data_IF_951553256490
#
_entry.id   IF_951553256490
#
_cell.length_a   1.000
_cell.length_b   1.000
_cell.length_c   1.000
_cell.angle_alpha   90.00
_cell.angle_beta   90.00
_cell.angle_gamma   90.00
#
_symmetry.space_group_name_H-M   'P 1'
#
loop_
_entity.id
_entity.type
_entity.pdbx_description
1 polymer ?
#
# COMPACT_ATOMS: atom_id res chain seq x y z
N UNK A 1 -10.74 24.57 7.55
CA UNK A 1 -11.04 24.00 6.48
C UNK A 1 -11.37 22.86 6.58
N UNK A 2 -13.16 22.46 6.30
CA UNK A 2 -13.66 20.88 6.10
C UNK A 2 -13.30 20.27 4.84
N UNK A 3 -12.73 19.37 5.38
CA UNK A 3 -12.27 18.13 4.11
C UNK A 3 -13.77 16.96 4.06
N UNK A 4 -14.31 16.81 2.65
CA UNK A 4 -15.11 15.54 3.20
C UNK A 4 -14.29 14.54 3.17
N UNK A 5 -14.03 13.50 4.16
CA UNK A 5 -13.17 12.41 4.67
C UNK A 5 -14.04 11.27 3.55
N UNK A 6 -14.83 11.26 2.61
CA UNK A 6 -14.76 10.18 1.86
C UNK A 6 -14.42 10.66 0.46
N UNK A 7 -14.27 11.82 0.09
CA UNK A 7 -13.88 11.97 -1.12
C UNK A 7 -12.59 12.09 -0.98
N UNK A 8 -11.91 12.43 -0.14
CA UNK A 8 -10.32 12.53 0.51
C UNK A 8 -9.79 11.02 0.72
N UNK A 9 -10.80 10.26 1.14
CA UNK A 9 -10.05 8.84 1.55
C UNK A 9 -10.72 7.98 -0.18
N UNK A 10 -11.10 8.16 -0.73
CA UNK A 10 -11.13 8.20 -2.29
C UNK A 10 -10.24 8.49 -3.47
N UNK A 11 -9.56 9.65 -3.24
CA UNK A 11 -8.85 9.83 -3.59
C UNK A 11 -7.44 9.36 -3.38
N UNK A 12 -7.06 9.17 -2.09
CA UNK A 12 -5.97 8.44 -1.48
C UNK A 12 -6.16 7.15 -2.06
N UNK A 13 -7.48 6.17 -1.96
CA UNK A 13 -7.24 4.93 -2.94
C UNK A 13 -6.92 5.13 -3.88
N UNK A 14 -7.67 5.80 -4.84
CA UNK A 14 -6.89 6.09 -6.54
C UNK A 14 -5.71 6.21 -6.41
N UNK A 15 -4.54 7.08 -5.94
CA UNK A 15 -3.40 7.37 -5.94
C UNK A 15 -2.75 5.89 -5.25
N UNK A 16 -2.97 5.32 -4.39
CA UNK A 16 -2.37 4.32 -3.82
C UNK A 16 -2.59 2.96 -4.75
N UNK A 17 -3.67 2.91 -5.45
CA UNK A 17 -3.68 1.96 -6.58
C UNK A 17 -2.91 2.06 -7.78
N UNK A 18 -2.92 3.57 -7.95
CA UNK A 18 -1.93 3.56 -9.34
C UNK A 18 -0.23 2.92 -9.05
N UNK A 19 -0.09 3.43 -7.42
CA UNK A 19 1.56 3.31 -6.80
C UNK A 19 1.52 1.88 -6.79
N UNK A 20 0.54 1.07 -6.26
CA UNK A 20 0.85 -0.24 -5.98
C UNK A 20 0.81 -0.74 -7.37
N UNK A 21 0.31 -0.21 -8.29
CA UNK A 21 0.88 -0.92 -10.13
C UNK A 21 1.70 -0.72 -10.28
N UNK A 22 2.72 0.63 -10.20
CA UNK A 22 3.93 0.58 -10.48
C UNK A 22 4.98 0.40 -9.73
N UNK A 23 4.56 0.07 -8.07
CA UNK A 23 5.63 -0.81 -7.15
C UNK A 23 5.85 -2.34 -7.98
N UNK A 24 4.44 -2.99 -8.21
CA UNK A 24 4.16 -4.43 -8.52
C UNK A 24 4.77 -4.66 -10.05
N UNK A 25 5.08 -3.87 -10.80
CA UNK A 25 5.93 -4.05 -12.14
C UNK A 25 7.57 -3.83 -11.98
N UNK A 26 8.09 -2.92 -10.82
CA UNK A 26 9.36 -2.76 -10.30
C UNK A 26 9.39 -4.14 -9.44
N UNK A 27 8.65 -4.51 -8.79
CA UNK A 27 8.92 -6.16 -8.01
C UNK A 27 8.99 -7.52 -9.40
N UNK A 28 8.10 -7.28 -10.83
CA UNK A 28 8.76 -8.17 -11.60
C UNK A 28 10.27 -7.93 -12.78
N UNK A 29 10.15 -6.90 -12.73
CA UNK A 29 11.50 -6.68 -13.30
C UNK A 29 12.43 -6.60 -12.40
N UNK A 30 12.74 -6.41 -11.52
CA UNK A 30 13.69 -6.99 -10.23
C UNK A 30 13.61 -7.50 -9.05
N UNK A 31 13.12 -8.70 -9.13
CA UNK A 31 12.59 -10.08 -7.96
C UNK A 31 13.31 -9.22 -7.03
N UNK A 32 14.71 -10.10 -7.09
CA UNK A 32 15.68 -10.49 -6.33
C UNK A 32 16.29 -9.06 -5.36
N UNK A 33 16.34 -7.93 -5.88
CA UNK A 33 16.21 -6.77 -5.37
C UNK A 33 15.00 -6.35 -4.48
N UNK A 34 13.82 -6.73 -4.85
CA UNK A 34 12.55 -6.35 -4.01
C UNK A 34 13.00 -7.25 -2.49
N UNK A 35 13.17 -8.29 -2.67
CA UNK A 35 12.94 -9.12 -1.69
C UNK A 35 14.45 -9.41 -1.23
N UNK A 36 15.30 -8.53 -1.59
CA UNK A 36 16.67 -8.00 -0.38
C UNK A 36 15.90 -6.83 0.78
N UNK A 37 15.49 -5.61 -0.15
CA UNK A 37 14.86 -4.48 0.27
C UNK A 37 13.70 -5.08 1.46
N UNK A 38 12.85 -6.12 1.03
CA UNK A 38 12.21 -6.49 1.97
C UNK A 38 12.76 -6.70 3.24
N UNK A 39 13.92 -7.87 2.93
CA UNK A 39 14.73 -7.91 4.42
C UNK A 39 15.02 -7.43 5.11
N UNK A 40 15.90 -6.20 4.43
CA UNK A 40 16.67 -5.38 5.22
C UNK A 40 15.39 -4.62 5.67
N UNK A 41 14.20 -4.33 5.19
CA UNK A 41 13.07 -3.11 6.03
C UNK A 41 12.67 -3.79 7.02
N UNK A 42 12.49 -5.33 7.45
CA UNK A 42 12.54 -6.28 8.37
C UNK A 42 13.92 -6.47 9.64
N UNK A 43 15.01 -5.51 9.11
CA UNK A 43 16.02 -6.06 9.84
C UNK A 43 16.70 -7.94 9.53
N UNK A 44 15.92 -8.45 8.59
CA UNK A 44 16.66 -9.89 8.20
C UNK A 44 17.65 -10.13 7.41
N UNK A 45 18.72 -11.25 7.30
CA UNK A 45 19.93 -11.01 6.54
C UNK A 45 19.30 -11.37 5.33
N UNK A 46 17.50 -12.53 4.80
CA UNK A 46 17.81 -13.13 3.58
C UNK A 46 16.05 -13.14 3.53
N UNK A 47 15.14 -13.66 3.11
CA UNK A 47 13.99 -13.92 2.26
C UNK A 47 14.05 -15.23 2.05
N UNK A 48 14.79 -15.83 1.88
CA UNK A 48 15.35 -16.89 1.13
C UNK A 48 14.33 -18.31 1.02
N UNK A 49 14.12 -18.42 2.81
CA UNK A 49 13.06 -19.49 2.58
C UNK A 49 11.56 -19.35 2.21
N UNK A 50 11.52 -18.19 1.73
CA UNK A 50 9.91 -17.02 1.96
C UNK A 50 10.15 -17.00 0.49
N UNK A 51 11.03 -17.25 -0.43
CA UNK A 51 10.97 -16.70 -1.62
C UNK A 51 9.64 -17.48 -2.85
N UNK A 52 9.28 -18.41 -2.27
CA UNK A 52 8.23 -19.11 -2.77
C UNK A 52 6.43 -18.33 -2.64
N UNK A 53 7.06 -17.30 -1.74
CA UNK A 53 5.76 -16.92 -1.18
C UNK A 53 5.18 -15.84 -1.70
N UNK A 54 6.49 -15.10 -2.45
CA UNK A 54 6.60 -13.82 -2.64
C UNK A 54 6.75 -13.49 -4.29
N UNK A 55 6.18 -14.61 -4.91
CA UNK A 55 5.69 -15.04 -6.24
C UNK A 55 4.98 -13.84 -6.67
N UNK A 56 5.33 -12.85 -7.71
CA UNK A 56 4.03 -11.94 -8.11
C UNK A 56 3.16 -12.93 -9.44
N UNK A 57 2.05 -13.29 -9.08
CA UNK A 57 0.93 -13.66 -10.09
C UNK A 57 -0.22 -12.70 -10.16
N UNK A 58 -1.07 -13.08 -10.62
CA UNK A 58 -2.27 -12.35 -10.83
C UNK A 58 -3.03 -11.88 -9.57
N UNK A 59 -3.21 -13.32 -8.76
CA UNK A 59 -3.91 -13.42 -7.74
C UNK A 59 -3.59 -12.69 -6.44
N UNK A 60 -2.46 -12.65 -6.38
CA UNK A 60 -1.67 -11.80 -5.12
C UNK A 60 -1.70 -10.52 -5.52
N UNK A 61 -1.09 -9.86 -6.90
CA UNK A 61 -1.67 -8.60 -7.40
C UNK A 61 -2.77 -7.99 -7.00
N UNK A 62 -3.84 -8.80 -7.81
CA UNK A 62 -5.26 -8.08 -7.36
C UNK A 62 -5.87 -8.54 -5.78
N UNK A 63 -5.26 -9.07 -5.03
CA UNK A 63 -6.21 -9.53 -3.78
C UNK A 63 -5.17 -8.04 -2.90
N UNK A 64 -3.56 -7.95 -3.18
CA UNK A 64 -3.29 -7.12 -2.29
C UNK A 64 -3.49 -5.64 -2.99
N UNK A 65 -3.94 -5.82 -4.72
CA UNK A 65 -4.21 -4.17 -4.65
C UNK A 65 -5.87 -3.73 -4.13
N UNK A 66 -6.62 -4.78 -3.99
CA UNK A 66 -7.76 -4.33 -3.27
C UNK A 66 -7.37 -4.08 -1.91
N UNK A 67 -6.55 -5.19 -0.99
CA UNK A 67 -6.02 -4.93 0.17
C UNK A 67 -5.54 -3.47 0.65
N UNK A 68 -4.62 -2.89 -0.59
CA UNK A 68 -3.89 -2.14 -0.23
C UNK A 68 -4.66 -1.01 -0.09
N UNK A 69 -5.13 -0.42 -1.15
CA UNK A 69 -6.37 0.50 -1.47
C UNK A 69 -7.42 0.75 -0.47
N UNK A 70 -8.36 -0.49 0.15
CA UNK A 70 -9.67 -0.61 1.45
C UNK A 70 -8.23 0.06 2.55
N UNK A 71 -7.22 -0.40 2.58
CA UNK A 71 -6.60 0.16 3.85
C UNK A 71 -6.40 1.32 3.58
N UNK A 72 -5.97 2.37 2.35
CA UNK A 72 -5.60 3.71 2.00
C UNK A 72 -6.88 4.12 2.38
N UNK A 73 -7.76 3.93 1.98
CA UNK A 73 -8.86 4.43 1.97
C UNK A 73 -8.76 4.71 3.74
N UNK A 74 -9.25 4.10 4.44
CA UNK A 74 -9.34 3.49 5.39
C UNK A 74 -8.42 4.82 6.61
N UNK A 75 -7.37 4.41 6.55
CA UNK A 75 -6.19 5.37 7.15
C UNK A 75 -6.52 6.63 6.58
N UNK A 76 -6.82 7.30 5.64
CA UNK A 76 -7.14 8.93 5.11
C UNK A 76 -8.27 9.01 5.87
N UNK A 77 -9.95 7.97 5.34
CA UNK A 77 -10.70 8.50 5.90
C UNK A 77 -10.70 8.72 7.68
N UNK A 78 -10.18 8.50 8.04
CA UNK A 78 -10.04 8.46 9.63
C UNK A 78 -8.57 9.27 9.97
N UNK A 79 -8.16 9.63 9.28
CA UNK A 79 -7.06 10.79 9.63
C UNK A 79 -7.56 12.19 9.15
N UNK A 80 -8.81 11.98 8.06
CA UNK A 80 -9.67 13.68 7.57
C UNK A 80 -10.48 13.96 8.94
N UNK A 81 -11.20 12.74 9.11
CA UNK A 81 -12.20 12.70 10.20
C UNK A 81 -12.02 13.68 11.45
N UNK A 82 -10.18 12.36 12.29
CA UNK A 82 -10.19 13.50 12.90
C UNK A 82 -9.46 14.34 12.99
N UNK A 83 -8.63 15.29 11.94
CA UNK A 83 -8.34 16.34 11.88
C UNK A 83 -9.54 17.53 11.60
N UNK A 84 -10.61 17.11 10.69
CA UNK A 84 -12.26 17.41 10.96
C UNK A 84 -12.63 17.76 12.56
N UNK A 85 -12.17 17.02 13.11
CA UNK A 85 -12.83 17.09 14.55
C UNK A 85 -11.61 18.17 15.59
N UNK A 86 -10.49 17.80 15.77
CA UNK A 86 -9.78 18.92 16.00
C UNK A 86 -9.43 20.03 15.88
N UNK A 87 -9.67 20.66 14.28
CA UNK A 87 -10.36 21.96 13.86
C UNK A 87 -11.58 22.75 13.84
N UNK A 88 -12.21 21.99 14.50
CA UNK A 88 -13.61 22.15 15.03
C UNK A 88 -13.49 23.54 15.98
N UNK A 89 -12.14 23.96 16.70
CA UNK A 89 -12.44 25.10 16.83
C UNK A 89 -12.40 26.19 16.57
#
# INVERSE_FOLDING_TARGET
>A
MKFDSHKFGLAGAAASAIFWTGCSILCVMWPAKALDLTADMLHLSSLGPLVEFFGVNAANYVSGLIQYTVYTYLYVYLFVYAYNRLNKK
#
